data_IF_512766394562
#
_entry.id   IF_512766394562
#
_cell.length_a   1.000
_cell.length_b   1.000
_cell.length_c   1.000
_cell.angle_alpha   90.00
_cell.angle_beta   90.00
_cell.angle_gamma   90.00
#
_symmetry.space_group_name_H-M   'P 1'
#
loop_
_entity.id
_entity.type
_entity.pdbx_description
1 polymer ?
#
# COMPACT_ATOMS: atom_id res chain seq x y z
N UNK A 1 -13.70 10.55 -5.60
CA UNK A 1 -12.65 10.07 -4.30
C UNK A 1 -11.95 10.96 -4.37
N UNK A 2 -11.45 11.62 -2.93
CA UNK A 2 -10.58 12.57 -2.54
C UNK A 2 -9.30 11.66 -2.33
N UNK A 3 -8.32 12.44 -2.54
CA UNK A 3 -7.22 11.27 -2.13
C UNK A 3 -6.02 12.73 -1.53
N UNK A 4 -6.18 13.03 -0.39
CA UNK A 4 -5.78 13.93 0.22
C UNK A 4 -3.88 13.85 0.55
N UNK A 5 -3.50 12.77 0.09
CA UNK A 5 -1.73 12.32 0.19
C UNK A 5 -1.58 12.16 -0.83
N UNK A 6 -1.88 12.50 -2.33
CA UNK A 6 -1.59 12.07 -3.57
C UNK A 6 -0.31 12.62 -3.89
N UNK A 7 0.23 13.60 -3.45
CA UNK A 7 1.65 14.33 -3.99
C UNK A 7 2.89 13.73 -2.45
N UNK A 8 2.35 13.33 -1.97
CA UNK A 8 3.01 12.94 -0.61
C UNK A 8 3.58 11.34 -1.36
N UNK A 9 4.86 11.81 -0.96
CA UNK A 9 6.23 10.60 -1.00
C UNK A 9 5.85 9.48 0.25
N UNK A 10 5.90 8.39 -0.05
CA UNK A 10 6.40 7.16 0.96
C UNK A 10 7.03 8.00 2.80
N UNK A 11 8.22 8.60 2.05
CA UNK A 11 8.83 9.27 3.00
C UNK A 11 8.57 10.47 3.71
N UNK A 12 7.95 11.15 3.35
CA UNK A 12 6.82 12.07 3.88
C UNK A 12 5.75 11.49 4.81
N UNK A 13 5.19 10.57 4.67
CA UNK A 13 3.68 10.08 5.50
C UNK A 13 4.90 9.52 6.74
N UNK A 14 5.92 8.86 6.26
CA UNK A 14 6.92 8.54 7.93
C UNK A 14 7.44 9.06 8.46
N UNK A 15 7.82 10.85 7.82
CA UNK A 15 8.43 11.70 8.64
C UNK A 15 7.15 12.25 9.11
N UNK A 16 5.77 12.32 9.21
CA UNK A 16 4.79 13.10 9.38
C UNK A 16 4.42 11.99 11.01
N UNK A 17 4.58 10.66 10.74
CA UNK A 17 4.11 9.65 11.59
C UNK A 17 5.23 9.76 12.97
N UNK A 18 6.64 9.87 12.36
CA UNK A 18 7.47 10.18 13.54
C UNK A 18 7.30 11.13 14.16
N UNK A 19 7.23 12.52 13.39
CA UNK A 19 7.22 13.84 14.13
C UNK A 19 6.22 14.40 14.99
N UNK A 20 5.12 13.63 14.53
CA UNK A 20 3.55 13.23 15.50
C UNK A 20 3.46 12.40 16.40
N UNK A 21 4.06 11.39 16.49
CA UNK A 21 4.05 10.26 17.62
C UNK A 21 3.09 9.09 17.11
N UNK A 22 2.18 9.50 15.85
CA UNK A 22 1.20 8.13 14.85
C UNK A 22 1.76 6.80 15.23
N UNK A 23 0.15 6.30 15.84
CA UNK A 23 0.88 4.75 16.43
C UNK A 23 0.45 4.49 14.50
N UNK A 24 1.35 3.21 14.27
CA UNK A 24 1.17 2.67 12.56
C UNK A 24 1.11 1.09 13.50
N UNK A 25 1.49 0.65 12.58
CA UNK A 25 1.21 -1.16 12.57
C UNK A 25 2.19 -1.51 12.47
N UNK A 26 2.90 -2.69 13.75
CA UNK A 26 4.23 -3.42 14.10
C UNK A 26 4.16 -4.32 13.32
N UNK A 27 3.50 -4.35 12.46
CA UNK A 27 4.24 -5.17 11.00
C UNK A 27 4.63 -4.33 9.90
N UNK A 28 4.69 -3.11 9.52
CA UNK A 28 6.30 -2.18 9.23
C UNK A 28 7.49 -2.95 9.67
N UNK A 29 7.92 -2.69 10.58
CA UNK A 29 8.89 -2.78 10.88
C UNK A 29 9.64 -4.57 11.28
N UNK A 30 8.40 -5.50 10.31
CA UNK A 30 8.77 -6.83 9.84
C UNK A 30 9.14 -6.97 8.28
N UNK A 31 8.94 -5.39 7.36
CA UNK A 31 9.36 -5.52 6.11
C UNK A 31 7.96 -5.51 5.25
N UNK A 32 6.69 -5.35 5.77
CA UNK A 32 5.36 -4.54 5.58
C UNK A 32 4.66 -3.61 5.18
N UNK A 33 5.62 -3.02 3.92
CA UNK A 33 5.42 -1.68 3.29
C UNK A 33 3.52 -1.36 3.11
N UNK A 34 2.91 -2.31 2.55
CA UNK A 34 1.72 -2.47 2.32
C UNK A 34 0.96 -3.66 2.65
N UNK A 35 0.00 -3.14 4.22
CA UNK A 35 -0.65 -4.08 4.38
C UNK A 35 -2.07 -4.18 3.86
N UNK A 36 -2.64 -5.69 3.60
CA UNK A 36 -3.84 -5.56 3.83
C UNK A 36 -4.64 -7.26 4.22
N UNK A 37 -4.94 -8.04 3.62
CA UNK A 37 -5.67 -9.44 4.08
C UNK A 37 -4.41 -10.71 4.26
N UNK A 38 -4.37 -10.51 5.11
CA UNK A 38 -3.20 -11.69 5.78
C UNK A 38 -3.04 -13.12 4.59
N UNK A 39 -4.10 -13.13 3.89
CA UNK A 39 -3.25 -14.40 2.96
C UNK A 39 -3.42 -13.52 1.53
N UNK A 40 -3.03 -12.55 1.14
CA UNK A 40 -2.70 -12.16 0.20
C UNK A 40 -1.94 -10.69 0.62
N UNK A 41 -0.92 -11.08 1.32
CA UNK A 41 0.16 -9.85 2.15
C UNK A 41 1.62 -10.51 2.28
N UNK A 42 2.47 -10.22 1.87
CA UNK A 42 3.82 -10.59 2.20
C UNK A 42 4.51 -9.35 2.87
N UNK A 43 5.49 -9.92 3.28
CA UNK A 43 7.06 -9.01 3.33
C UNK A 43 7.90 -8.74 2.35
N UNK A 44 8.18 -7.69 1.98
CA UNK A 44 9.26 -7.33 0.70
C UNK A 44 10.94 -7.12 1.00
N UNK A 45 11.91 -7.70 0.29
CA UNK A 45 12.62 -7.35 0.40
C UNK A 45 13.18 -5.73 0.07
N UNK A 46 14.31 -5.29 0.63
CA UNK A 46 14.95 -3.91 0.78
C UNK A 46 15.01 -4.03 -1.22
N UNK A 47 14.70 -2.80 -1.37
CA UNK A 47 14.79 -2.63 -2.94
C UNK A 47 13.39 -3.09 -3.80
N UNK A 48 12.59 -3.70 -3.24
CA UNK A 48 11.13 -4.15 -4.02
C UNK A 48 11.00 -3.04 -3.84
N UNK A 49 9.49 -2.48 -4.75
CA UNK A 49 8.15 -1.98 -4.62
C UNK A 49 7.44 -2.13 -3.69
N UNK A 50 7.40 -1.25 -2.89
CA UNK A 50 6.61 -1.44 -1.81
C UNK A 50 5.18 -1.98 -2.01
N UNK A 51 4.65 -2.02 -2.72
CA UNK A 51 3.59 -2.91 -3.02
C UNK A 51 3.42 -4.30 -3.89
N UNK A 52 4.74 -4.70 -4.18
CA UNK A 52 5.05 -6.05 -4.13
C UNK A 52 4.76 -7.22 -3.37
N UNK A 53 4.24 -7.17 -2.45
CA UNK A 53 4.17 -7.73 -1.51
C UNK A 53 2.53 -8.04 -0.97
N UNK A 54 1.82 -7.69 -2.44
CA UNK A 54 0.25 -7.59 -2.38
C UNK A 54 0.01 -7.90 -3.62
N UNK A 55 -0.53 -9.58 -3.55
CA UNK A 55 -0.91 -10.64 -5.13
C UNK A 55 -0.06 -10.34 -5.47
N UNK A 56 1.03 -10.98 -4.97
CA UNK A 56 2.47 -11.20 -5.37
C UNK A 56 2.34 -12.36 -6.41
N UNK A 57 1.49 -13.30 -6.82
CA UNK A 57 1.29 -14.45 -7.53
C UNK A 57 0.16 -14.00 -8.55
N UNK A 58 -0.24 -12.40 -8.57
CA UNK A 58 -1.05 -12.09 -9.85
C UNK A 58 -0.70 -11.34 -10.82
N UNK A 59 -0.99 -11.31 -11.95
CA UNK A 59 -0.84 -10.21 -13.02
C UNK A 59 -0.87 -8.83 -12.72
N UNK A 60 -0.03 -8.12 -13.01
CA UNK A 60 0.63 -6.52 -12.97
C UNK A 60 -0.84 -6.14 -13.20
N UNK A 61 -1.86 -5.62 -14.55
CA UNK A 61 -3.00 -5.02 -14.42
C UNK A 61 -3.86 -4.97 -13.72
N UNK A 62 -4.04 -6.57 -12.32
CA UNK A 62 -5.15 -6.83 -11.35
C UNK A 62 -4.77 -6.57 -10.19
N UNK A 63 -3.92 -5.89 -9.97
CA UNK A 63 -3.41 -5.60 -8.57
C UNK A 63 -4.04 -4.41 -7.58
N UNK A 64 -5.50 -4.14 -8.42
CA UNK A 64 -5.94 -3.00 -7.87
C UNK A 64 -7.10 -3.75 -7.00
N UNK A 65 -7.86 -3.52 -5.72
CA UNK A 65 -8.40 -3.89 -4.90
C UNK A 65 -9.77 -3.52 -5.51
N UNK A 66 -10.84 -4.62 -5.56
CA UNK A 66 -12.54 -4.19 -5.78
C UNK A 66 -12.75 -2.65 -4.92
N UNK A 67 -12.27 -2.36 -3.72
CA UNK A 67 -12.26 -1.40 -3.19
C UNK A 67 -12.35 -0.01 -3.67
N UNK A 68 -11.36 -0.09 -5.17
CA UNK A 68 -10.81 0.84 -6.01
C UNK A 68 -11.74 0.50 -7.41
N UNK A 69 -13.07 0.50 -7.21
CA UNK A 69 -13.81 0.56 -9.01
C UNK A 69 -13.88 1.56 -10.03
N UNK A 70 -12.88 1.39 -11.14
CA UNK A 70 -13.52 2.67 -12.30
C UNK A 70 -14.88 2.37 -12.33
N UNK A 71 -15.83 2.67 -12.30
CA UNK A 71 -17.31 2.56 -12.56
C UNK A 71 -17.05 2.26 -14.29
N UNK A 72 -17.20 0.95 -15.06
CA UNK A 72 -17.41 1.60 -16.55
C UNK A 72 -18.61 1.93 -17.02
N UNK A 73 -18.76 3.25 -17.31
CA UNK A 73 -19.82 3.87 -18.21
C UNK A 73 -19.57 2.94 -19.25
N UNK A 74 -20.64 2.10 -19.21
CA UNK A 74 -21.29 1.73 -20.42
C UNK A 74 -22.00 2.99 -21.39
N UNK A 75 -21.44 3.04 -22.68
CA UNK A 75 -21.73 3.87 -23.49
C UNK A 75 -22.72 2.85 -24.26
#
# INVERSE_FOLDING_TARGET
KLNPLLEWTGEEVWSYINTHGVPYNALHDRGYPSIGCAPCTRAVAAGEDGRSGRWWWEQESQKECGLHLHKKVEV
#
